data_IF_688994624055
#
_entry.id   IF_688994624055
#
_cell.length_a   1.000
_cell.length_b   1.000
_cell.length_c   1.000
_cell.angle_alpha   90.00
_cell.angle_beta   90.00
_cell.angle_gamma   90.00
#
_symmetry.space_group_name_H-M   'P 1'
#
loop_
_entity.id
_entity.type
_entity.pdbx_description
1 polymer ?
#
# COMPACT_ATOMS: atom_id res chain seq x y z
N UNK A 1 -8.52 7.47 16.80
CA UNK A 1 -7.59 8.37 16.40
C UNK A 1 -6.27 7.51 17.68
N UNK A 2 -6.51 7.73 18.66
CA UNK A 2 -5.16 7.11 19.41
C UNK A 2 -5.53 5.84 19.62
N UNK A 3 -6.25 4.99 19.53
CA UNK A 3 -6.71 3.42 19.04
C UNK A 3 -5.80 3.14 17.64
N UNK A 4 -6.30 4.00 16.91
CA UNK A 4 -5.99 3.34 15.23
C UNK A 4 -4.39 3.74 15.11
N UNK A 5 -4.04 5.10 16.09
CA UNK A 5 -2.26 5.19 15.80
C UNK A 5 -1.71 3.85 16.79
N UNK A 6 -2.04 3.70 17.75
CA UNK A 6 -1.59 2.47 18.57
C UNK A 6 -1.70 1.19 17.88
N UNK A 7 -2.52 0.49 17.13
CA UNK A 7 -2.63 -0.24 15.72
C UNK A 7 -1.23 -0.07 15.07
N UNK A 8 -1.48 1.12 14.12
CA UNK A 8 -0.21 0.92 13.63
C UNK A 8 0.87 0.90 14.29
N UNK A 9 1.45 1.67 15.34
CA UNK A 9 2.44 1.38 15.70
C UNK A 9 2.87 -0.14 15.88
N UNK A 10 1.82 -0.85 16.71
CA UNK A 10 1.70 -2.53 16.77
C UNK A 10 2.00 -2.87 15.61
N UNK A 11 1.44 -2.46 14.74
CA UNK A 11 1.48 -3.16 13.14
C UNK A 11 3.39 -2.89 12.79
N UNK A 12 3.75 -1.55 12.91
CA UNK A 12 4.91 -0.98 12.33
C UNK A 12 6.64 -2.00 13.24
N UNK A 13 5.81 -2.55 14.43
CA UNK A 13 6.98 -2.68 15.42
C UNK A 13 6.67 -4.37 15.38
N UNK A 14 5.95 -5.52 15.09
CA UNK A 14 6.08 -6.21 14.50
C UNK A 14 5.16 -6.65 13.20
N UNK A 15 4.78 -6.16 12.21
CA UNK A 15 4.08 -6.62 10.99
C UNK A 15 5.88 -5.80 10.24
N UNK A 16 6.50 -4.90 10.23
CA UNK A 16 7.79 -5.01 9.58
C UNK A 16 8.56 -6.09 9.44
N UNK A 17 9.11 -6.80 10.55
CA UNK A 17 9.95 -8.40 10.93
C UNK A 17 8.97 -9.14 10.11
N UNK A 18 7.62 -8.99 10.46
CA UNK A 18 7.06 -10.49 10.01
C UNK A 18 7.15 -9.85 8.23
N UNK A 19 6.47 -8.89 7.38
CA UNK A 19 7.24 -8.83 6.21
C UNK A 19 8.37 -9.02 5.42
N UNK A 20 9.63 -9.21 6.34
CA UNK A 20 10.80 -9.37 5.94
C UNK A 20 10.82 -10.92 6.29
N UNK A 21 10.37 -11.43 6.88
CA UNK A 21 10.40 -12.87 6.95
C UNK A 21 9.80 -13.50 5.57
N UNK A 22 8.11 -12.70 5.69
CA UNK A 22 7.68 -13.20 4.39
C UNK A 22 8.31 -13.09 3.13
N UNK A 23 9.21 -11.84 3.06
CA UNK A 23 9.57 -11.26 1.81
C UNK A 23 10.78 -12.55 1.40
N UNK A 24 11.20 -12.84 2.13
CA UNK A 24 12.46 -14.22 2.57
C UNK A 24 11.36 -15.39 2.20
N UNK A 25 10.29 -15.42 2.91
CA UNK A 25 9.70 -17.04 1.99
C UNK A 25 9.10 -17.12 0.76
N UNK A 26 8.36 -15.53 0.52
CA UNK A 26 8.21 -15.39 -0.97
C UNK A 26 9.17 -15.60 -1.92
N UNK A 27 10.49 -14.89 -1.67
CA UNK A 27 11.65 -15.15 -2.80
C UNK A 27 12.13 -16.74 -2.61
N UNK A 28 11.94 -17.77 -1.84
CA UNK A 28 12.22 -19.31 -2.10
C UNK A 28 11.66 -19.88 -2.52
N UNK A 29 9.97 -19.35 -2.20
CA UNK A 29 9.30 -20.41 -2.78
C UNK A 29 8.73 -20.09 -4.72
N UNK A 30 9.45 -18.74 -4.98
CA UNK A 30 9.83 -18.48 -6.91
C UNK A 30 10.47 -19.16 -6.87
N UNK A 31 11.36 -19.68 -6.50
CA UNK A 31 12.38 -20.89 -6.63
C UNK A 31 12.05 -22.16 -6.93
N UNK A 32 10.73 -22.01 -6.15
CA UNK A 32 10.33 -23.77 -5.62
C UNK A 32 9.13 -23.66 -6.75
N UNK A 33 8.46 -23.14 -7.70
CA UNK A 33 7.27 -23.09 -8.37
C UNK A 33 6.26 -23.59 -7.66
N UNK A 34 5.88 -23.31 -6.58
CA UNK A 34 5.33 -23.65 -5.14
C UNK A 34 3.88 -22.58 -5.57
N UNK A 35 2.35 -23.66 -5.94
CA UNK A 35 1.46 -22.70 -6.07
C UNK A 35 1.06 -21.91 -4.62
N UNK A 36 1.55 -22.50 -3.88
CA UNK A 36 1.11 -21.94 -2.28
C UNK A 36 1.87 -20.50 -2.07
N UNK A 37 2.20 -20.12 -3.24
CA UNK A 37 3.07 -18.30 -3.62
C UNK A 37 1.33 -17.85 -3.54
N UNK A 38 0.52 -18.21 -4.21
CA UNK A 38 -1.17 -17.56 -4.41
C UNK A 38 -0.90 -17.20 -3.22
N UNK A 39 -1.62 -18.15 -2.27
CA UNK A 39 -2.36 -17.58 -0.99
C UNK A 39 -1.38 -16.82 -0.11
N UNK A 40 0.20 -17.20 -0.33
CA UNK A 40 0.91 -15.92 0.23
C UNK A 40 0.80 -14.97 -0.52
N UNK A 41 0.72 -14.42 -1.58
CA UNK A 41 0.27 -13.44 -2.03
C UNK A 41 -0.40 -12.24 -1.94
N UNK A 42 -1.78 -13.17 -1.58
CA UNK A 42 -2.90 -12.64 -1.45
C UNK A 42 -3.11 -12.24 -0.06
N UNK A 43 -2.24 -13.08 0.98
CA UNK A 43 -2.33 -12.54 2.43
C UNK A 43 -1.35 -11.25 2.33
N UNK A 44 -0.27 -11.12 1.20
CA UNK A 44 0.21 -9.68 1.51
C UNK A 44 -0.36 -8.48 0.98
N UNK A 45 -1.27 -8.43 0.00
CA UNK A 45 -2.27 -8.05 -0.82
C UNK A 45 -2.96 -7.01 0.22
N UNK A 46 -3.74 -8.59 1.27
CA UNK A 46 -4.63 -7.58 1.99
C UNK A 46 -3.75 -7.62 3.08
N UNK A 47 -2.54 -7.31 3.57
CA UNK A 47 -1.78 -6.67 4.47
C UNK A 47 -1.71 -5.25 4.29
N UNK A 48 -0.77 -5.10 2.88
CA UNK A 48 -1.16 -3.85 2.24
C UNK A 48 -2.52 -2.92 1.86
N UNK A 49 -3.70 -3.42 1.74
CA UNK A 49 -4.80 -2.86 1.52
C UNK A 49 -5.04 -2.44 3.45
N UNK A 50 -4.82 -3.35 4.42
CA UNK A 50 -4.96 -3.06 6.02
C UNK A 50 -4.72 -1.63 6.44
N UNK A 51 -3.13 -1.94 5.52
CA UNK A 51 -2.57 -0.64 5.70
C UNK A 51 -2.57 0.67 5.57
N UNK A 52 -3.01 0.71 4.39
CA UNK A 52 -3.49 1.66 3.46
C UNK A 52 -4.42 2.45 3.75
N UNK A 53 -5.56 1.51 4.34
CA UNK A 53 -7.18 1.49 5.23
C UNK A 53 -6.60 2.28 6.48
N UNK A 54 -6.04 1.71 7.29
CA UNK A 54 -5.54 2.79 8.68
C UNK A 54 -4.94 3.94 8.10
N UNK A 55 -4.42 3.95 7.53
CA UNK A 55 -3.79 5.54 7.05
C UNK A 55 -4.36 6.26 6.32
N UNK A 56 -5.32 6.08 5.24
CA UNK A 56 -6.90 6.79 4.91
C UNK A 56 -7.72 6.96 5.96
N UNK A 57 -8.40 6.23 7.27
CA UNK A 57 -8.63 6.72 8.51
C UNK A 57 -7.94 7.73 9.16
N UNK A 58 -6.62 7.45 9.40
CA UNK A 58 -6.30 8.40 10.37
C UNK A 58 -5.94 9.89 9.30
N UNK A 59 -5.65 10.36 8.36
CA UNK A 59 -5.68 10.97 7.31
C UNK A 59 -6.79 11.84 7.10
N UNK A 60 -8.02 11.28 7.09
CA UNK A 60 -9.54 11.64 7.04
C UNK A 60 -9.97 12.07 8.43
N UNK A 61 -9.68 11.78 9.37
CA UNK A 61 -9.74 12.91 10.76
C UNK A 61 -9.13 13.98 11.10
N UNK A 62 -7.82 13.83 10.06
CA UNK A 62 -7.31 15.49 10.28
C UNK A 62 -7.22 16.18 9.11
N UNK A 63 -8.12 15.89 7.85
CA UNK A 63 -8.36 16.72 7.14
C UNK A 63 -9.67 17.54 7.15
N UNK A 64 -9.79 18.85 7.06
CA UNK A 64 -11.06 19.41 7.42
C UNK A 64 -11.35 20.01 6.18
N UNK A 65 -10.84 19.40 4.89
CA UNK A 65 -11.45 20.05 3.79
C UNK A 65 -11.93 19.53 2.68
N UNK A 66 -13.36 19.58 2.05
CA UNK A 66 -13.57 18.65 1.76
C UNK A 66 -13.00 18.03 0.67
N UNK A 67 -12.29 19.15 -0.30
CA UNK A 67 -11.55 18.75 -1.38
C UNK A 67 -9.95 17.38 -0.75
N UNK A 68 -9.62 18.07 0.19
CA UNK A 68 -8.00 17.00 0.47
C UNK A 68 -8.76 15.72 0.94
N UNK A 69 -9.85 15.81 1.63
CA UNK A 69 -10.55 14.28 1.34
C UNK A 69 -10.79 13.48 0.55
N UNK A 70 -11.23 14.21 -1.16
CA UNK A 70 -11.42 13.24 -2.46
C UNK A 70 -9.58 13.01 -2.70
N UNK A 71 -8.87 13.56 -2.81
CA UNK A 71 -7.26 13.65 -2.87
C UNK A 71 -6.92 12.39 -2.25
N UNK A 72 -7.42 12.29 -0.62
CA UNK A 72 -7.14 11.18 0.28
C UNK A 72 -8.20 10.14 -0.87
N UNK A 73 -8.91 9.98 -0.74
CA UNK A 73 -9.95 9.18 -1.46
C UNK A 73 -9.04 8.20 -2.91
N UNK A 74 -8.61 9.01 -3.37
CA UNK A 74 -7.39 8.57 -4.67
C UNK A 74 -6.53 7.90 -4.37
N UNK A 75 -5.70 8.42 -3.20
CA UNK A 75 -4.75 7.83 -2.93
C UNK A 75 -4.56 6.63 -2.02
N UNK A 76 -6.02 6.58 -1.48
CA UNK A 76 -6.49 5.49 -1.36
C UNK A 76 -7.18 4.02 -2.20
N UNK A 77 -7.65 4.66 -3.11
CA UNK A 77 -8.07 3.79 -4.41
C UNK A 77 -6.71 3.46 -4.75
N UNK A 78 -5.94 4.27 -4.98
CA UNK A 78 -4.69 3.69 -5.55
C UNK A 78 -3.94 2.75 -5.33
N UNK A 79 -3.58 2.75 -3.92
CA UNK A 79 -3.19 2.08 -3.12
C UNK A 79 -3.55 0.43 -3.19
N UNK A 80 -4.99 0.52 -3.36
CA UNK A 80 -5.70 -0.69 -3.34
C UNK A 80 -5.30 -1.22 -4.53
N UNK A 81 -5.57 -0.19 -5.63
CA UNK A 81 -5.16 -1.09 -6.75
C UNK A 81 -4.33 -1.53 -7.11
N UNK A 82 -2.95 -0.80 -6.96
CA UNK A 82 -1.33 -1.31 -6.80
C UNK A 82 -1.21 -2.88 -5.74
N UNK A 83 -1.92 -2.60 -4.80
CA UNK A 83 -2.19 -3.56 -4.03
C UNK A 83 -3.03 -5.35 -4.91
N UNK A 84 -3.95 -5.10 -5.32
CA UNK A 84 -4.24 -6.14 -6.24
C UNK A 84 -3.59 -6.26 -7.36
N UNK A 85 -3.13 -5.12 -8.46
CA UNK A 85 -2.48 -5.75 -9.47
C UNK A 85 -1.32 -6.26 -9.04
N UNK A 86 -0.46 -6.08 -7.94
CA UNK A 86 0.28 -7.13 -7.56
C UNK A 86 0.22 -8.64 -6.97
N UNK A 87 -1.11 -8.99 -6.50
CA UNK A 87 -1.30 -10.09 -6.43
C UNK A 87 -1.53 -10.71 -7.20
N UNK A 88 -2.27 -10.05 -8.44
CA UNK A 88 -2.82 -10.71 -9.06
C UNK A 88 -1.84 -10.73 -10.65
N UNK A 89 -0.88 -10.26 -10.65
CA UNK A 89 0.62 -10.47 -11.32
C UNK A 89 1.12 -11.42 -11.47
N UNK A 90 1.28 -11.19 -10.04
CA UNK A 90 2.24 -12.40 -9.68
C UNK A 90 1.29 -13.85 -10.09
N UNK A 91 -0.36 -13.97 -8.80
CA UNK A 91 -0.91 -15.11 -9.55
C UNK A 91 -0.78 -15.24 -10.85
N UNK A 92 -1.14 -14.30 -11.67
CA UNK A 92 -0.75 -14.80 -12.87
C UNK A 92 0.53 -15.67 -13.61
N UNK A 93 1.40 -14.78 -13.16
CA UNK A 93 2.62 -15.63 -13.39
C UNK A 93 2.98 -16.72 -13.27
N UNK A 94 2.28 -17.10 -11.52
CA UNK A 94 2.43 -18.80 -11.15
C UNK A 94 1.33 -19.69 -12.16
N UNK A 95 0.30 -18.96 -12.72
CA UNK A 95 -0.55 -20.08 -13.40
C UNK A 95 -0.53 -20.08 -15.05
N UNK A 96 -0.37 -18.61 -15.64
CA UNK A 96 0.54 -18.80 -16.88
C UNK A 96 1.64 -17.49 -17.06
N UNK A 97 2.58 -18.11 -17.54
CA UNK A 97 3.64 -16.81 -17.45
C UNK A 97 3.43 -15.86 -18.69
N UNK A 98 2.96 -15.97 -19.66
CA UNK A 98 2.94 -15.41 -20.39
C UNK A 98 1.40 -14.02 -20.12
N UNK A 99 0.46 -14.26 -19.24
CA UNK A 99 -0.84 -13.30 -18.53
C UNK A 99 0.17 -12.76 -17.62
N UNK A 100 1.11 -13.59 -16.90
CA UNK A 100 1.65 -12.72 -15.77
C UNK A 100 2.64 -12.00 -16.39
N UNK A 101 3.61 -12.14 -17.07
CA UNK A 101 4.47 -10.91 -17.55
C UNK A 101 3.85 -9.72 -18.35
N UNK A 102 2.58 -9.86 -19.01
CA UNK A 102 1.52 -9.12 -19.69
C UNK A 102 1.17 -8.23 -17.91
N UNK A 103 0.56 -8.95 -17.37
CA UNK A 103 0.42 -7.64 -16.28
C UNK A 103 0.98 -7.62 -15.25
N UNK A 104 2.16 -8.55 -15.30
CA UNK A 104 3.61 -7.73 -14.51
C UNK A 104 3.63 -6.64 -15.20
N UNK A 105 4.02 -6.40 -16.34
CA UNK A 105 4.43 -5.34 -17.39
C UNK A 105 3.83 -3.66 -17.23
N UNK A 106 2.19 -4.22 -17.21
CA UNK A 106 1.41 -3.18 -16.92
C UNK A 106 1.79 -2.62 -15.31
N UNK A 107 1.87 -3.51 -14.40
CA UNK A 107 2.23 -3.03 -13.01
C UNK A 107 3.45 -2.44 -12.76
N UNK A 108 4.63 -2.72 -13.60
CA UNK A 108 5.89 -2.60 -13.59
C UNK A 108 5.57 -0.83 -14.02
N UNK A 109 4.73 -0.63 -15.23
CA UNK A 109 4.78 0.97 -15.93
C UNK A 109 3.82 1.62 -14.89
N UNK A 110 2.77 1.24 -14.23
CA UNK A 110 2.16 2.15 -13.24
C UNK A 110 3.26 2.26 -12.06
N UNK A 111 3.69 1.47 -11.56
CA UNK A 111 5.06 2.17 -10.54
C UNK A 111 5.96 2.60 -10.94
N UNK A 112 6.24 3.25 -12.06
CA UNK A 112 7.21 4.11 -12.25
C UNK A 112 6.51 5.27 -12.69
N UNK A 113 5.30 5.43 -12.88
CA UNK A 113 4.38 6.16 -12.67
C UNK A 113 3.91 6.95 -11.04
N UNK A 114 4.47 6.28 -10.26
CA UNK A 114 3.80 6.29 -8.07
C UNK A 114 4.64 7.43 -7.96
N UNK A 115 5.81 7.61 -8.03
CA UNK A 115 6.70 8.73 -7.90
C UNK A 115 6.20 10.26 -8.30
N UNK A 116 5.77 9.84 -9.11
CA UNK A 116 5.33 11.66 -10.09
C UNK A 116 3.32 11.40 -9.38
N UNK A 117 3.08 10.61 -9.33
CA UNK A 117 1.61 10.57 -8.67
C UNK A 117 1.48 11.24 -7.10
N UNK A 118 2.29 10.56 -6.39
CA UNK A 118 2.85 10.98 -4.84
C UNK A 118 2.95 12.23 -5.09
N UNK A 119 3.50 12.88 -5.84
CA UNK A 119 4.53 14.38 -5.42
C UNK A 119 3.03 15.15 -5.67
N UNK A 120 2.25 14.93 -7.33
CA UNK A 120 1.31 15.50 -7.41
C UNK A 120 0.11 15.58 -6.47
N UNK A 121 -0.17 14.20 -5.58
CA UNK A 121 -1.23 14.28 -4.91
C UNK A 121 -1.03 15.28 -3.61
N UNK A 122 0.29 15.14 -3.44
CA UNK A 122 0.90 15.67 -2.09
C UNK A 122 1.12 17.57 -2.41
N UNK A 123 1.30 17.87 -3.56
CA UNK A 123 0.98 19.12 -4.02
C UNK A 123 -0.26 19.79 -3.98
N UNK A 124 -0.86 18.79 -4.22
CA UNK A 124 -2.44 19.63 -4.55
C UNK A 124 -3.19 18.84 -3.01
N UNK A 125 -3.09 18.28 -2.38
CA UNK A 125 -3.26 18.56 -0.74
C UNK A 125 -2.59 19.76 0.02
N UNK A 126 -1.60 20.14 -0.33
CA UNK A 126 -0.82 20.88 0.26
C UNK A 126 -1.33 22.21 -0.14
N UNK A 127 -2.00 22.35 -1.77
CA UNK A 127 -2.80 23.49 -1.91
C UNK A 127 -3.50 24.18 -1.08
N UNK A 128 -4.35 22.83 -0.97
CA UNK A 128 -5.79 22.59 -0.54
C UNK A 128 -5.79 22.94 1.03
N UNK A 129 -4.50 22.59 1.65
CA UNK A 129 -4.92 22.34 3.11
C UNK A 129 -3.24 22.67 3.65
N UNK A 130 -2.57 23.84 3.60
CA UNK A 130 -0.85 23.79 4.30
C UNK A 130 -0.75 23.41 5.20
N UNK A 131 -1.51 23.25 5.89
CA UNK A 131 -1.06 23.05 7.40
C UNK A 131 -1.31 21.54 8.03
N UNK A 132 -1.81 20.31 6.82
CA UNK A 132 -2.40 19.21 7.04
C UNK A 132 -0.74 18.52 7.36
N UNK A 133 -0.87 17.82 8.52
CA UNK A 133 0.46 16.83 8.69
C UNK A 133 0.30 15.74 7.78
N UNK A 134 1.82 15.13 7.54
CA UNK A 134 2.07 14.19 6.98
C UNK A 134 2.05 12.83 7.69
N UNK A 135 1.33 11.62 6.78
CA UNK A 135 1.07 10.60 7.92
C UNK A 135 2.32 10.15 8.99
N UNK A 136 3.53 10.57 8.63
CA UNK A 136 4.85 10.30 9.47
C UNK A 136 4.54 10.64 10.41
N UNK A 137 4.50 12.22 10.21
CA UNK A 137 4.99 13.62 10.92
C UNK A 137 3.72 13.42 12.36
N UNK A 138 2.45 12.67 11.40
CA UNK A 138 1.18 12.30 12.41
C UNK A 138 1.03 11.04 13.10
N UNK A 139 1.81 10.52 13.07
CA UNK A 139 2.36 9.01 13.77
C UNK A 139 3.98 9.31 14.81
N UNK A 140 4.20 10.56 14.79
CA UNK A 140 5.48 10.82 15.36
C UNK A 140 5.29 11.74 16.57
N UNK A 141 4.23 12.83 16.23
CA UNK A 141 2.99 13.36 16.83
C UNK A 141 2.51 12.63 18.41
N UNK A 142 2.19 11.47 17.64
CA UNK A 142 0.82 10.54 18.61
C UNK A 142 1.60 9.41 19.19
N UNK A 143 2.62 8.87 18.85
CA UNK A 143 3.62 8.35 19.46
C UNK A 143 4.36 8.46 20.75
#
# INVERSE_FOLDING_TARGET
>A
MQRDVRQVIKIRRYGVPALIIYLAAFLYALFAQWMWLIPLMWLLAIFLIFMGTNEYRIMRHVATNPLAIKWLRIQYAMTWLEALLLAVSMTALVLDHSIGLLIGVLFAVMRFTDSYRDRLITKQLQAVEPDMPTYEQLIERMS
#
